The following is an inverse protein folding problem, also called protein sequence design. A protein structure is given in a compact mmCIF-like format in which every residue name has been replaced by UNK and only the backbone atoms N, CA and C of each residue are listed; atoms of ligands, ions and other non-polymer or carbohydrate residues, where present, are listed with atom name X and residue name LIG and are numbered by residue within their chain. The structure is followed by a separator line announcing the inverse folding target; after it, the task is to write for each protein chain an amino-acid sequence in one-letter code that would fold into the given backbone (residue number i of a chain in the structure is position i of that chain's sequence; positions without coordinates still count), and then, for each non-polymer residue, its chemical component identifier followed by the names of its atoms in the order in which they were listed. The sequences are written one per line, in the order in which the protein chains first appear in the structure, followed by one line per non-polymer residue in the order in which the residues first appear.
data_IF_534021598305
#
_entry.id   IF_534021598305
#
_cell.length_a   1.000
_cell.length_b   1.000
_cell.length_c   1.000
_cell.angle_alpha   90.00
_cell.angle_beta   90.00
_cell.angle_gamma   90.00
#
_symmetry.space_group_name_H-M   'P 1'
#
loop_
_entity.id
_entity.type
_entity.pdbx_description
1 polymer ?
#
# COMPACT_ATOMS: atom_id res chain seq x y z
N UNK A 1 17.34 -16.64 -26.91
CA UNK A 1 16.13 -15.47 -26.18
C UNK A 1 16.68 -14.03 -26.08
N UNK A 2 15.97 -12.82 -26.10
CA UNK A 2 16.85 -11.64 -25.68
C UNK A 2 15.71 -11.64 -24.66
N UNK A 3 16.50 -11.36 -23.18
CA UNK A 3 15.91 -11.00 -22.18
C UNK A 3 16.44 -9.44 -21.95
N UNK A 4 14.82 -8.51 -21.76
CA UNK A 4 14.92 -7.05 -21.61
C UNK A 4 14.49 -7.06 -20.28
N UNK A 5 15.50 -6.45 -19.09
CA UNK A 5 14.74 -6.01 -17.80
C UNK A 5 13.51 -5.49 -17.76
N UNK A 6 13.27 -5.56 -16.58
CA UNK A 6 12.03 -4.94 -15.96
C UNK A 6 11.63 -3.56 -15.73
N UNK A 7 13.39 -2.40 -15.93
CA UNK A 7 13.51 -1.47 -15.89
C UNK A 7 13.39 -0.86 -17.60
N UNK A 8 14.15 -1.36 -18.31
CA UNK A 8 14.49 -1.24 -19.83
C UNK A 8 13.20 -1.21 -20.21
N UNK A 9 12.11 -1.98 -19.96
CA UNK A 9 10.52 -2.27 -20.20
C UNK A 9 9.68 -1.01 -19.97
N UNK A 10 10.15 -0.51 -18.44
CA UNK A 10 8.91 0.39 -17.66
C UNK A 10 9.74 1.97 -18.51
N UNK A 11 11.11 1.55 -19.22
CA UNK A 11 11.77 3.24 -19.51
C UNK A 11 11.11 2.81 -20.72
N UNK A 12 10.95 2.27 -21.43
CA UNK A 12 10.04 2.11 -22.69
C UNK A 12 8.84 2.42 -22.85
N UNK A 13 8.49 1.50 -22.06
CA UNK A 13 6.83 1.87 -21.76
C UNK A 13 5.95 3.11 -21.12
N UNK A 14 6.57 3.71 -19.65
CA UNK A 14 6.35 4.90 -19.48
C UNK A 14 7.40 5.47 -18.99
N UNK A 15 8.39 5.68 -19.87
CA UNK A 15 9.26 6.83 -19.93
C UNK A 15 10.39 6.43 -18.60
N UNK A 16 11.25 7.22 -18.67
CA UNK A 16 12.27 7.18 -18.12
C UNK A 16 11.92 7.80 -16.47
N UNK A 17 12.77 7.81 -15.49
CA UNK A 17 12.38 7.81 -14.51
C UNK A 17 12.77 9.71 -14.35
N UNK A 18 11.15 10.49 -13.21
CA UNK A 18 11.85 12.09 -13.35
C UNK A 18 10.97 12.65 -14.61
N UNK A 19 10.35 11.80 -15.59
CA UNK A 19 8.70 12.05 -16.48
C UNK A 19 7.67 11.44 -15.58
N UNK A 20 6.54 12.49 -15.97
CA UNK A 20 5.28 12.89 -14.96
C UNK A 20 4.94 11.73 -14.97
N UNK A 21 4.65 10.84 -16.02
CA UNK A 21 4.03 9.30 -16.22
C UNK A 21 4.70 8.38 -15.37
N UNK A 22 5.91 8.11 -15.31
CA UNK A 22 6.81 7.14 -14.63
C UNK A 22 6.61 7.97 -12.81
N UNK A 23 6.91 9.12 -12.92
CA UNK A 23 6.59 9.60 -11.45
C UNK A 23 5.57 8.99 -10.74
N UNK A 24 4.16 9.21 -11.36
CA UNK A 24 2.80 8.91 -11.77
C UNK A 24 2.77 7.20 -11.08
N UNK A 25 3.18 6.14 -12.28
CA UNK A 25 3.39 5.18 -11.97
C UNK A 25 4.03 4.67 -10.88
N UNK A 26 5.06 5.35 -10.30
CA UNK A 26 5.85 4.84 -9.06
C UNK A 26 4.87 5.43 -7.91
N UNK A 27 4.32 6.28 -7.83
CA UNK A 27 3.45 6.91 -6.93
C UNK A 27 2.47 6.01 -6.58
N UNK A 28 1.69 5.76 -7.43
CA UNK A 28 0.21 4.44 -7.30
C UNK A 28 1.33 3.25 -6.66
N UNK A 29 2.60 2.49 -7.39
CA UNK A 29 3.02 1.54 -6.94
C UNK A 29 3.40 1.40 -5.73
N UNK A 30 3.84 2.82 -4.89
CA UNK A 30 3.86 2.82 -3.64
C UNK A 30 2.51 2.51 -2.84
N UNK A 31 2.06 3.34 -2.96
CA UNK A 31 0.52 3.23 -2.41
C UNK A 31 -0.30 1.63 -2.29
N UNK A 32 0.04 1.28 -3.66
CA UNK A 32 -0.38 -0.35 -3.69
C UNK A 32 0.72 -1.22 -2.59
N UNK A 33 1.90 -0.77 -2.29
CA UNK A 33 2.67 -1.72 -1.63
C UNK A 33 2.45 -1.33 -0.02
N UNK A 34 2.08 -0.21 0.32
CA UNK A 34 1.49 -0.09 1.98
C UNK A 34 0.40 -0.98 1.90
N UNK A 35 -0.68 -0.80 0.86
CA UNK A 35 -2.41 -1.99 1.18
C UNK A 35 -1.86 -3.64 1.36
N UNK A 36 -0.70 -3.59 0.89
CA UNK A 36 -0.41 -5.61 0.65
C UNK A 36 0.49 -5.70 1.80
N UNK A 37 1.34 -4.52 2.50
CA UNK A 37 2.15 -4.77 3.71
C UNK A 37 0.78 -4.96 4.42
N UNK A 38 -0.47 -3.52 5.12
CA UNK A 38 -1.18 -3.92 5.51
C UNK A 38 -1.99 -5.41 5.53
N UNK A 39 -2.68 -5.37 4.59
CA UNK A 39 -2.72 -7.40 4.13
C UNK A 39 -2.10 -8.16 4.82
N UNK A 40 -0.74 -8.09 4.43
CA UNK A 40 0.10 -9.05 5.06
C UNK A 40 0.47 -9.19 6.56
N UNK A 41 0.35 -7.94 7.91
CA UNK A 41 0.21 -8.00 8.63
C UNK A 41 -0.86 -8.25 9.31
N UNK A 42 -2.01 -7.74 8.56
CA UNK A 42 -3.54 -8.58 9.14
C UNK A 42 -3.44 -10.38 9.00
N UNK A 43 -2.83 -10.76 7.92
CA UNK A 43 -2.77 -12.04 8.03
C UNK A 43 -2.10 -12.80 9.21
N UNK A 44 -1.18 -12.43 9.46
CA UNK A 44 0.40 -12.63 10.28
C UNK A 44 -0.42 -12.65 12.30
N UNK A 45 -1.53 -11.62 11.90
CA UNK A 45 -2.01 -11.52 13.30
C UNK A 45 -3.47 -12.78 13.62
N UNK A 46 -3.28 -13.20 12.00
CA UNK A 46 -5.03 -14.22 11.95
C UNK A 46 -6.53 -13.15 12.15
N UNK A 47 -5.84 -11.89 11.41
CA UNK A 47 -7.74 -11.35 11.60
C UNK A 47 -8.21 -11.30 10.56
N UNK A 48 -9.44 -11.65 10.14
CA UNK A 48 -10.44 -11.19 8.88
C UNK A 48 -10.09 -9.77 8.25
N UNK A 49 -11.07 -9.61 7.38
CA UNK A 49 -10.54 -8.37 6.99
C UNK A 49 -12.28 -7.42 7.71
N UNK A 50 -13.01 -8.94 8.25
CA UNK A 50 -14.51 -8.42 9.24
C UNK A 50 -14.13 -7.83 10.60
N UNK A 51 -13.21 -8.90 10.96
CA UNK A 51 -12.25 -8.45 12.57
C UNK A 51 -11.75 -7.11 12.50
N UNK A 52 -11.06 -7.05 11.31
CA UNK A 52 -9.93 -5.69 11.50
C UNK A 52 -11.26 -4.51 11.37
N UNK A 53 -11.83 -4.70 10.30
CA UNK A 53 -12.85 -3.68 10.27
C UNK A 53 -13.36 -3.39 11.47
N UNK A 54 -13.89 -4.32 12.10
CA UNK A 54 -14.47 -3.79 13.95
C UNK A 54 -13.67 -3.15 15.01
N UNK A 55 -12.73 -3.42 14.66
CA UNK A 55 -11.22 -2.82 15.60
C UNK A 55 -11.17 -1.99 15.20
N UNK A 56 -11.25 -1.11 14.40
CA UNK A 56 -10.93 0.10 13.66
C UNK A 56 -11.95 0.38 13.74
N UNK A 57 -13.56 0.44 13.55
CA UNK A 57 -14.47 1.29 13.72
C UNK A 57 -14.77 2.01 11.74
N UNK A 58 -14.46 0.47 10.73
CA UNK A 58 -14.25 0.48 9.93
C UNK A 58 -15.54 -0.09 9.31
N UNK A 59 -15.95 -0.13 7.60
CA UNK A 59 -16.92 -1.12 7.00
C UNK A 59 -15.40 -2.02 6.58
N UNK A 60 -15.92 -3.57 6.28
CA UNK A 60 -15.23 -4.58 5.46
C UNK A 60 -14.78 -4.04 4.16
N UNK A 61 -16.15 -3.40 3.74
CA UNK A 61 -15.46 -2.78 2.48
C UNK A 61 -14.51 -2.34 1.95
N UNK A 62 -14.17 -0.87 3.35
CA UNK A 62 -13.21 -0.34 3.52
C UNK A 62 -11.93 -1.38 3.30
N UNK A 63 -11.27 -1.98 4.63
CA UNK A 63 -10.83 -2.26 4.45
C UNK A 63 -10.31 -3.86 3.53
N UNK A 64 -11.14 -4.22 2.64
CA UNK A 64 -10.84 -4.43 1.56
C UNK A 64 -10.06 -3.85 0.37
N UNK A 65 -10.97 -2.56 -0.01
CA UNK A 65 -10.64 -1.91 -0.34
C UNK A 65 -9.18 -1.12 -0.34
N UNK A 66 -8.49 -0.96 0.91
CA UNK A 66 -7.24 -0.50 0.99
C UNK A 66 -6.29 -1.88 0.85
N UNK A 67 -6.65 -2.84 1.19
CA UNK A 67 -5.66 -3.81 0.73
C UNK A 67 -5.65 -4.43 -0.61
N UNK A 68 -6.52 -4.38 -1.67
CA UNK A 68 -6.39 -4.93 -2.98
C UNK A 68 -6.11 -3.76 -4.11
N UNK A 69 -6.64 -1.96 -3.58
CA UNK A 69 -6.59 -1.54 -4.84
C UNK A 69 -6.00 -0.26 -4.66
N UNK A 70 -5.00 -0.29 -3.61
CA UNK A 70 -4.07 0.68 -3.39
C UNK A 70 -4.95 2.36 -3.36
N UNK A 71 -5.48 1.93 -2.96
CA UNK A 71 -6.92 3.12 -3.10
C UNK A 71 -5.84 4.30 -1.45
N UNK A 72 -6.11 5.75 -1.89
CA UNK A 72 -5.86 6.41 -0.91
C UNK A 72 -5.65 6.89 0.66
N UNK A 73 -4.90 6.08 0.84
CA UNK A 73 -5.14 6.23 2.73
C UNK A 73 -4.96 7.29 3.85
N UNK A 74 -5.83 8.08 4.40
CA UNK A 74 -5.20 8.88 4.85
C UNK A 74 -4.20 8.28 6.70
N UNK A 75 -3.30 9.28 6.31
CA UNK A 75 -2.06 8.94 7.89
C UNK A 75 -2.90 8.31 8.85
N UNK A 76 -4.23 9.39 9.36
CA UNK A 76 -4.89 8.58 10.60
C UNK A 76 -5.65 7.30 10.46
N UNK A 77 -5.84 6.97 9.15
CA UNK A 77 -6.89 5.86 8.71
C UNK A 77 -5.33 5.15 9.25
N UNK A 78 -4.04 4.60 8.50
CA UNK A 78 -3.08 4.01 8.41
C UNK A 78 -2.42 3.88 10.26
N UNK A 79 -2.96 5.11 10.72
CA UNK A 79 -2.77 4.85 12.55
C UNK A 79 -3.13 4.30 12.96
N UNK A 80 -5.00 4.52 13.04
CA UNK A 80 -5.74 3.30 13.23
C UNK A 80 -5.52 1.87 13.03
N UNK A 81 -5.11 1.75 12.17
CA UNK A 81 -4.99 0.26 11.57
C UNK A 81 -4.12 -0.37 12.12
N UNK A 82 -2.93 0.31 11.98
CA UNK A 82 -1.67 -0.29 12.75
C UNK A 82 -1.47 -0.29 14.24
N UNK A 83 -1.86 0.99 14.93
CA UNK A 83 -1.82 1.19 16.28
C UNK A 83 -2.50 0.20 17.06
N UNK A 84 -4.28 0.81 16.70
CA UNK A 84 -5.52 0.14 17.25
C UNK A 84 -5.79 -1.44 16.58
N UNK A 85 -5.54 -1.40 15.72
CA UNK A 85 -6.20 -2.78 14.36
C UNK A 85 -4.67 -4.02 14.89
N UNK A 86 -3.42 -3.43 15.22
CA UNK A 86 -2.62 -4.90 14.81
C UNK A 86 -1.64 -4.49 16.41
N UNK A 87 -1.90 -3.69 17.14
CA UNK A 87 -1.14 -3.32 18.18
C UNK A 87 0.46 -3.00 17.92
N UNK A 88 1.00 -2.31 16.74
CA UNK A 88 1.67 -2.18 16.20
C UNK A 88 2.49 -0.68 16.33
N UNK A 89 3.26 -0.32 15.59
CA UNK A 89 3.73 1.23 15.29
C UNK A 89 4.07 1.44 13.89
N UNK A 90 3.29 3.12 13.71
CA UNK A 90 3.79 3.79 12.00
C UNK A 90 5.38 4.36 12.39
N UNK A 91 5.90 4.21 11.67
CA UNK A 91 7.63 4.96 11.78
C UNK A 91 7.32 5.44 10.64
N UNK A 92 7.44 7.05 10.29
CA UNK A 92 7.43 8.24 8.83
C UNK A 92 8.71 8.85 9.10
N UNK A 93 9.51 8.70 7.79
CA UNK A 93 10.70 9.46 7.81
C UNK A 93 11.08 10.10 6.37
N UNK A 94 11.46 11.30 6.63
CA UNK A 94 10.94 12.32 5.39
C UNK A 94 13.00 12.66 5.09
N UNK A 95 13.11 11.99 3.87
CA UNK A 95 14.08 12.49 3.51
C UNK A 95 14.16 14.16 2.42
N UNK A 96 15.17 14.99 2.46
CA UNK A 96 15.16 16.48 2.11
C UNK A 96 16.54 16.00 1.08
#
# INVERSE_FOLDING_TARGET
MKTTSWNEIKDDVFGSKGTSRRDELDREFETFKIGLLLKKAREEKSLTQEQLAGLVDKKRTYISRIENDGSNITLKTLFDIVEKGFGGKVTISIDI
#
